data_IF_675876252630
#
_entry.id   IF_675876252630
#
_cell.length_a   1.000
_cell.length_b   1.000
_cell.length_c   1.000
_cell.angle_alpha   90.00
_cell.angle_beta   90.00
_cell.angle_gamma   90.00
#
_symmetry.space_group_name_H-M   'P 1'
#
loop_
_entity.id
_entity.type
_entity.pdbx_description
1 polymer ?
#
# COMPACT_ATOMS: atom_id res chain seq x y z
N UNK A 1 -5.10 -26.24 52.27
CA UNK A 1 -5.93 -27.03 50.61
C UNK A 1 -5.91 -25.41 49.77
N UNK A 2 -5.64 -24.68 49.24
CA UNK A 2 -5.31 -24.01 48.52
C UNK A 2 -4.40 -24.33 47.13
N UNK A 3 -4.37 -24.81 46.04
CA UNK A 3 -3.99 -25.20 44.63
C UNK A 3 -5.20 -25.64 44.33
N UNK A 4 -5.91 -24.92 43.51
CA UNK A 4 -6.67 -25.25 42.35
C UNK A 4 -7.26 -23.91 41.80
N UNK A 5 -6.84 -22.89 41.57
CA UNK A 5 -6.83 -21.91 41.12
C UNK A 5 -6.20 -21.19 39.68
N UNK A 6 -4.68 -21.92 39.22
CA UNK A 6 -3.82 -21.46 38.30
C UNK A 6 -3.80 -22.24 37.37
N UNK A 7 -4.86 -22.73 36.81
CA UNK A 7 -4.74 -23.34 35.52
C UNK A 7 -6.10 -22.66 34.23
N UNK A 8 -6.83 -22.26 34.65
CA UNK A 8 -7.46 -21.63 33.94
C UNK A 8 -6.98 -20.22 33.01
N UNK A 9 -5.75 -19.91 33.32
CA UNK A 9 -5.53 -18.29 33.03
C UNK A 9 -4.96 -18.67 31.54
N UNK A 10 -4.56 -19.50 31.80
CA UNK A 10 -3.89 -19.77 29.83
C UNK A 10 -4.63 -20.30 28.70
N UNK A 11 -5.29 -21.17 29.15
CA UNK A 11 -6.38 -21.58 28.36
C UNK A 11 -7.64 -20.13 28.27
N UNK A 12 -7.70 -19.35 28.91
CA UNK A 12 -8.77 -18.33 28.75
C UNK A 12 -8.15 -17.26 27.98
N UNK A 13 -6.94 -17.06 27.89
CA UNK A 13 -5.59 -16.19 26.94
C UNK A 13 -5.81 -16.65 26.02
N UNK A 14 -5.43 -18.21 25.54
CA UNK A 14 -5.61 -19.05 24.03
C UNK A 14 -6.79 -18.59 23.60
N UNK A 15 -7.54 -18.80 23.98
CA UNK A 15 -9.66 -18.63 23.47
C UNK A 15 -9.83 -17.21 23.28
N UNK A 16 -9.28 -16.12 23.86
CA UNK A 16 -9.44 -14.95 23.85
C UNK A 16 -8.54 -14.74 22.67
N UNK A 17 -7.13 -14.78 22.24
CA UNK A 17 -6.43 -14.85 21.27
C UNK A 17 -6.92 -15.64 19.85
N UNK A 18 -7.58 -16.80 19.68
CA UNK A 18 -8.36 -17.32 19.11
C UNK A 18 -9.59 -16.72 18.45
N UNK A 19 -10.01 -15.75 19.30
CA UNK A 19 -11.26 -14.95 19.29
C UNK A 19 -11.01 -13.99 18.56
N UNK A 20 -9.48 -13.35 18.79
CA UNK A 20 -9.30 -11.60 18.13
C UNK A 20 -8.71 -12.33 17.03
N UNK A 21 -8.32 -13.53 16.67
CA UNK A 21 -7.64 -13.86 15.14
C UNK A 21 -8.86 -14.01 14.10
N UNK A 22 -10.09 -14.89 14.89
CA UNK A 22 -11.14 -15.02 13.90
C UNK A 22 -11.92 -13.39 14.09
N UNK A 23 -12.17 -12.47 14.27
CA UNK A 23 -12.97 -11.38 14.55
C UNK A 23 -11.34 -10.50 13.17
N UNK A 24 -10.53 -10.48 13.84
CA UNK A 24 -9.57 -9.77 12.24
C UNK A 24 -9.70 -10.31 11.17
N UNK A 25 -9.84 -11.65 10.90
CA UNK A 25 -9.62 -12.34 9.65
C UNK A 25 -10.98 -12.02 9.10
N UNK A 26 -11.86 -12.07 9.87
CA UNK A 26 -13.08 -11.57 9.31
C UNK A 26 -13.42 -9.95 9.00
N UNK A 27 -12.96 -9.29 9.89
CA UNK A 27 -12.63 -7.53 9.35
C UNK A 27 -11.85 -7.35 8.23
N UNK A 28 -11.01 -7.97 8.02
CA UNK A 28 -9.98 -8.06 6.96
C UNK A 28 -10.27 -8.52 5.62
N UNK A 29 -10.92 -9.76 5.87
CA UNK A 29 -11.37 -10.57 4.65
C UNK A 29 -11.82 -10.14 3.51
N UNK A 30 -12.74 -9.64 3.12
CA UNK A 30 -13.04 -8.78 1.84
C UNK A 30 -12.27 -7.90 1.55
N UNK A 31 -11.66 -7.50 2.27
CA UNK A 31 -10.63 -6.01 2.16
C UNK A 31 -9.78 -6.05 0.61
N UNK A 32 -9.17 -7.17 0.33
CA UNK A 32 -8.59 -7.45 -0.99
C UNK A 32 -9.63 -7.22 -2.13
N UNK A 33 -10.64 -8.10 -2.00
CA UNK A 33 -11.75 -7.87 -3.05
C UNK A 33 -12.47 -7.04 -3.43
N UNK A 34 -12.58 -6.22 -2.66
CA UNK A 34 -13.34 -4.69 -2.44
C UNK A 34 -12.76 -3.68 -3.32
N UNK A 35 -11.17 -3.85 -2.37
CA UNK A 35 -9.85 -3.02 -2.97
C UNK A 35 -9.81 -3.23 -5.00
N UNK A 36 -10.07 -4.36 -5.02
CA UNK A 36 -9.82 -4.86 -6.31
C UNK A 36 -11.07 -4.42 -7.17
N UNK A 37 -12.11 -4.28 -6.90
CA UNK A 37 -13.27 -4.00 -7.28
C UNK A 37 -13.55 -2.62 -7.78
N UNK A 38 -12.89 -1.65 -6.58
CA UNK A 38 -12.96 -0.34 -6.67
C UNK A 38 -11.74 -0.24 -7.67
N UNK A 39 -11.03 -0.66 -7.84
CA UNK A 39 -9.57 -0.33 -8.66
C UNK A 39 -10.39 -0.53 -10.32
N UNK A 40 -11.27 -1.67 -10.50
CA UNK A 40 -11.45 -2.03 -11.81
C UNK A 40 -12.78 -1.03 -12.23
N UNK A 41 -13.56 -0.43 -10.90
CA UNK A 41 -14.56 0.37 -11.60
C UNK A 41 -13.94 1.97 -11.51
N UNK A 42 -12.85 2.07 -11.56
CA UNK A 42 -12.20 3.62 -11.85
C UNK A 42 -11.13 3.12 -12.69
N UNK A 43 -10.98 2.31 -13.69
CA UNK A 43 -10.35 2.25 -14.90
C UNK A 43 -11.61 1.78 -15.63
N UNK A 44 -12.72 1.19 -15.73
CA UNK A 44 -13.91 1.81 -16.18
C UNK A 44 -14.36 3.00 -16.37
N UNK A 45 -14.42 3.56 -15.45
CA UNK A 45 -15.16 5.39 -15.60
C UNK A 45 -13.92 5.96 -16.24
N UNK A 46 -13.04 5.59 -16.40
CA UNK A 46 -11.68 6.87 -16.88
C UNK A 46 -11.61 6.39 -18.45
N UNK A 47 -12.14 5.27 -18.80
CA UNK A 47 -12.55 4.79 -20.50
C UNK A 47 -13.57 5.47 -20.83
N UNK A 48 -15.07 5.48 -19.83
CA UNK A 48 -15.90 5.53 -19.91
C UNK A 48 -15.95 7.47 -20.14
N UNK A 49 -15.15 7.76 -19.28
CA UNK A 49 -15.33 9.49 -19.63
C UNK A 49 -14.25 10.23 -21.00
N UNK A 50 -13.16 8.99 -21.31
CA UNK A 50 -12.51 9.59 -22.37
C UNK A 50 -13.55 8.89 -23.82
N UNK A 51 -14.17 7.95 -24.00
CA UNK A 51 -14.95 8.01 -24.87
C UNK A 51 -16.30 9.43 -25.15
N UNK A 52 -16.65 9.38 -23.87
CA UNK A 52 -17.42 10.80 -23.56
C UNK A 52 -16.59 12.34 -24.19
N UNK A 53 -15.25 12.55 -23.73
CA UNK A 53 -14.73 13.67 -24.13
C UNK A 53 -14.38 13.25 -25.58
N UNK A 54 -13.78 12.13 -26.30
CA UNK A 54 -14.13 11.88 -27.65
C UNK A 54 -14.88 12.46 -28.37
N UNK A 55 -16.50 11.89 -28.21
CA UNK A 55 -17.65 11.92 -28.59
C UNK A 55 -18.01 13.40 -28.74
N UNK A 56 -17.42 14.27 -27.48
CA UNK A 56 -18.28 15.51 -27.70
C UNK A 56 -17.40 16.09 -28.34
N UNK A 57 -16.00 16.21 -28.14
CA UNK A 57 -14.85 16.74 -29.13
C UNK A 57 -15.29 16.42 -31.03
N UNK A 58 -15.80 14.98 -30.96
CA UNK A 58 -16.21 14.65 -32.33
C UNK A 58 -17.46 15.89 -33.21
N UNK A 59 -17.94 15.70 -32.08
CA UNK A 59 -19.37 16.56 -32.06
C UNK A 59 -19.21 17.76 -32.26
N UNK A 60 -18.12 18.47 -31.77
CA UNK A 60 -17.86 19.99 -31.99
C UNK A 60 -16.73 19.69 -32.84
N UNK A 61 -16.13 19.13 -33.62
CA UNK A 61 -14.81 19.05 -34.32
C UNK A 61 -16.03 19.09 -35.57
N UNK A 62 -16.90 18.44 -36.03
CA UNK A 62 -18.10 17.96 -37.08
C UNK A 62 -19.01 19.11 -37.40
N UNK A 63 -19.00 20.19 -36.76
CA UNK A 63 -19.80 21.38 -36.51
C UNK A 63 -21.54 21.26 -36.30
N UNK A 64 -21.94 20.06 -35.81
CA UNK A 64 -23.01 19.25 -35.35
C UNK A 64 -23.77 20.64 -34.43
N UNK A 65 -22.71 20.53 -33.56
CA UNK A 65 -23.05 21.50 -32.01
C UNK A 65 -21.97 22.28 -31.85
N UNK A 66 -22.09 23.62 -30.86
CA UNK A 66 -20.93 24.45 -30.40
C UNK A 66 -20.69 23.71 -29.37
N UNK A 67 -19.71 24.21 -28.58
CA UNK A 67 -19.78 23.67 -27.22
C UNK A 67 -20.49 24.62 -26.05
N UNK A 68 -20.89 25.43 -26.41
CA UNK A 68 -22.15 26.25 -25.53
C UNK A 68 -23.04 25.60 -25.36
N UNK A 69 -23.45 24.99 -26.53
CA UNK A 69 -25.11 24.61 -26.96
C UNK A 69 -24.79 23.26 -26.09
N UNK A 70 -23.56 22.36 -26.14
CA UNK A 70 -23.14 21.03 -24.99
C UNK A 70 -23.66 21.33 -24.04
N UNK A 71 -22.64 22.91 -23.29
CA UNK A 71 -23.18 23.09 -21.89
C UNK A 71 -24.53 23.56 -21.46
N UNK A 72 -25.22 23.95 -22.79
CA UNK A 72 -26.59 24.04 -21.97
C UNK A 72 -27.30 22.63 -22.07
N UNK A 73 -27.21 22.10 -22.48
CA UNK A 73 -27.96 20.31 -22.51
C UNK A 73 -26.86 20.10 -21.40
N UNK A 74 -26.24 20.29 -20.98
CA UNK A 74 -25.28 19.81 -19.82
C UNK A 74 -24.20 18.76 -19.62
N UNK A 75 -24.10 18.67 -20.93
CA UNK A 75 -23.12 17.72 -21.64
C UNK A 75 -21.95 18.61 -21.46
N UNK A 76 -21.08 18.81 -20.09
CA UNK A 76 -20.28 19.60 -19.67
C UNK A 76 -18.91 18.61 -19.85
N UNK A 77 -17.86 19.10 -20.00
CA UNK A 77 -16.84 18.82 -19.80
C UNK A 77 -16.35 18.32 -18.53
N UNK A 78 -15.92 16.83 -18.39
CA UNK A 78 -15.59 16.02 -17.58
C UNK A 78 -14.54 16.80 -16.45
N UNK A 79 -14.52 16.52 -15.02
CA UNK A 79 -13.24 16.47 -14.16
C UNK A 79 -12.16 15.44 -14.65
N UNK A 80 -10.56 15.84 -14.35
CA UNK A 80 -9.63 14.51 -14.38
C UNK A 80 -9.91 13.75 -13.31
N UNK A 81 -9.97 12.58 -13.54
CA UNK A 81 -9.64 11.39 -12.38
C UNK A 81 -8.64 11.47 -11.37
N UNK A 82 -8.90 11.33 -10.37
CA UNK A 82 -7.99 11.64 -9.46
C UNK A 82 -6.92 10.34 -9.75
N UNK A 83 -6.13 10.13 -9.67
CA UNK A 83 -4.58 9.04 -9.98
C UNK A 83 -4.71 8.27 -8.40
N UNK A 84 -4.97 6.70 -9.12
CA UNK A 84 -5.03 5.95 -7.98
C UNK A 84 -4.01 5.24 -7.33
N UNK A 85 -3.61 5.61 -5.85
CA UNK A 85 -2.49 5.11 -5.30
C UNK A 85 -1.84 3.78 -5.95
N UNK A 86 -0.87 3.68 -6.47
CA UNK A 86 0.19 2.56 -6.95
C UNK A 86 0.06 1.17 -5.85
N UNK A 87 -0.11 0.35 -5.91
CA UNK A 87 0.07 -0.40 -5.23
C UNK A 87 1.45 -1.35 -5.53
N UNK A 88 2.08 -1.29 -4.19
CA UNK A 88 3.16 -1.59 -4.79
C UNK A 88 3.59 -3.13 -5.11
N UNK A 89 3.69 -3.67 -6.14
CA UNK A 89 2.87 -5.48 -6.69
C UNK A 89 3.97 -6.30 -6.05
N UNK A 90 2.57 -7.09 -5.85
CA UNK A 90 3.00 -8.22 -5.01
C UNK A 90 4.21 -8.86 -6.20
N UNK A 91 5.53 -9.74 -5.97
CA UNK A 91 6.70 -9.94 -6.54
C UNK A 91 5.79 -10.50 -7.98
N UNK A 92 6.54 -10.41 -9.21
CA UNK A 92 6.32 -11.42 -10.17
C UNK A 92 6.73 -12.57 -9.86
N UNK A 93 5.89 -13.80 -10.24
CA UNK A 93 5.91 -15.31 -9.94
C UNK A 93 7.69 -16.25 -10.16
N UNK A 94 7.86 -16.70 -9.18
CA UNK A 94 9.44 -17.00 -9.28
C UNK A 94 9.62 -17.94 -10.53
N UNK A 95 9.84 -17.27 -11.96
CA UNK A 95 10.56 -18.09 -12.35
C UNK A 95 11.17 -18.90 -12.06
N UNK A 96 10.79 -20.71 -12.81
CA UNK A 96 11.61 -22.11 -12.09
C UNK A 96 12.37 -22.24 -13.27
N UNK A 97 13.95 -22.09 -12.87
CA UNK A 97 14.90 -22.58 -13.55
C UNK A 97 14.69 -23.85 -13.28
N UNK A 98 14.42 -25.03 -13.71
CA UNK A 98 15.02 -25.76 -14.09
C UNK A 98 16.12 -26.35 -14.94
N UNK A 99 17.23 -27.04 -15.04
CA UNK A 99 17.91 -27.13 -16.55
C UNK A 99 19.19 -26.15 -16.69
N UNK A 100 20.15 -26.16 -16.04
CA UNK A 100 20.83 -26.55 -16.68
C UNK A 100 22.39 -27.00 -15.85
N UNK A 101 22.61 -28.27 -16.50
CA UNK A 101 23.64 -28.80 -16.66
C UNK A 101 24.88 -27.90 -15.88
N UNK A 102 25.61 -29.06 -14.30
CA UNK A 102 27.01 -28.90 -13.99
C UNK A 102 28.33 -28.78 -15.34
N UNK A 103 28.85 -27.57 -15.05
CA UNK A 103 30.12 -27.74 -15.24
C UNK A 103 31.12 -26.66 -14.16
N UNK A 104 31.62 -27.43 -13.23
CA UNK A 104 32.82 -26.42 -12.18
C UNK A 104 34.00 -26.15 -13.47
N UNK A 105 35.16 -25.18 -13.68
CA UNK A 105 35.93 -25.03 -12.89
C UNK A 105 36.46 -24.00 -12.37
N UNK A 106 37.25 -24.48 -11.32
CA UNK A 106 38.48 -23.45 -10.81
C UNK A 106 38.25 -21.87 -10.39
N UNK A 107 38.61 -21.91 -9.33
CA UNK A 107 39.60 -20.69 -8.56
C UNK A 107 40.70 -20.66 -9.13
N UNK A 108 41.27 -19.33 -9.64
CA UNK A 108 41.68 -18.69 -8.67
C UNK A 108 41.18 -17.15 -8.60
N UNK A 109 41.60 -15.47 -7.77
CA UNK A 109 42.55 -15.35 -7.00
C UNK A 109 42.42 -14.81 -6.34
N UNK A 110 42.40 -14.43 -4.98
CA UNK A 110 42.07 -13.50 -3.62
C UNK A 110 43.54 -12.52 -3.81
N UNK A 111 43.03 -11.61 -4.24
CA UNK A 111 44.22 -10.35 -3.66
C UNK A 111 43.28 -9.76 -2.15
N UNK A 112 43.95 -10.04 -0.99
CA UNK A 112 44.23 -8.95 0.25
C UNK A 112 44.42 -7.49 0.09
N UNK A 113 43.75 -6.26 0.16
CA UNK A 113 44.12 -5.46 0.35
C UNK A 113 42.75 -4.45 0.94
N UNK A 114 43.38 -4.24 2.25
CA UNK A 114 42.65 -2.79 2.94
C UNK A 114 41.47 -2.28 3.22
N UNK A 115 41.32 -2.15 4.47
CA UNK A 115 39.94 -1.63 5.00
C UNK A 115 40.68 -0.97 5.38
N UNK A 116 39.73 1.05 4.88
CA UNK A 116 39.82 1.96 5.67
C UNK A 116 38.33 2.34 6.36
N UNK A 117 38.41 2.40 7.86
CA UNK A 117 37.54 3.94 7.89
C UNK A 117 36.10 4.34 8.26
N UNK A 118 35.71 2.98 9.66
CA UNK A 118 34.31 3.39 9.84
C UNK A 118 34.47 5.54 10.31
N UNK A 119 33.59 6.33 9.59
CA UNK A 119 33.02 7.49 9.72
C UNK A 119 31.78 7.05 10.24
N UNK A 120 31.71 6.91 11.30
CA UNK A 120 29.75 7.46 11.64
C UNK A 120 30.00 9.18 11.85
N UNK A 121 29.12 9.60 11.09
CA UNK A 121 28.69 11.26 11.34
C UNK A 121 27.73 11.28 12.59
N UNK A 122 28.06 11.48 13.57
CA UNK A 122 26.71 12.01 14.65
C UNK A 122 25.67 12.11 14.59
N UNK A 123 24.83 11.27 15.26
CA UNK A 123 23.48 12.01 15.82
C UNK A 123 23.53 12.01 16.80
N UNK A 124 23.56 13.32 17.58
CA UNK A 124 22.90 13.69 18.51
C UNK A 124 21.71 13.42 19.11
N UNK A 125 21.01 12.68 19.64
CA UNK A 125 19.86 12.33 20.07
C UNK A 125 19.57 13.76 20.98
N UNK A 126 18.30 14.68 20.62
CA UNK A 126 18.04 15.48 22.10
C UNK A 126 17.57 14.57 23.09
N UNK A 127 18.13 14.88 24.16
CA UNK A 127 17.82 14.74 25.68
C UNK A 127 16.36 15.43 25.82
N UNK A 128 15.51 14.33 25.69
CA UNK A 128 14.46 14.90 26.38
C UNK A 128 14.63 15.60 27.47
N UNK A 129 13.83 16.58 27.99
CA UNK A 129 13.84 17.50 29.17
C UNK A 129 12.56 17.47 29.79
N UNK A 130 12.23 16.94 31.22
CA UNK A 130 10.86 16.71 31.62
C UNK A 130 10.50 18.98 31.92
N UNK A 131 9.15 18.81 31.61
CA UNK A 131 8.27 19.82 31.89
C UNK A 131 8.50 20.23 33.32
N UNK A 132 9.56 21.85 33.79
CA UNK A 132 9.37 22.45 35.35
C UNK A 132 7.63 22.35 35.89
N UNK A 133 7.89 22.54 36.78
CA UNK A 133 6.31 22.36 37.78
C UNK A 133 6.00 23.85 37.79
N UNK A 134 4.90 24.49 37.14
CA UNK A 134 4.35 25.70 37.39
C UNK A 134 3.84 25.45 38.40
N UNK A 135 3.99 25.94 39.55
CA UNK A 135 3.33 25.86 40.89
C UNK A 135 1.90 27.41 40.52
N UNK A 136 0.91 26.88 40.80
CA UNK A 136 -0.19 28.17 40.74
C UNK A 136 -0.49 27.76 42.94
N UNK A 137 -0.25 29.25 43.46
CA UNK A 137 -0.78 29.05 44.81
C UNK A 137 -1.64 30.20 44.09
N UNK A 138 -2.74 29.91 45.01
CA UNK A 138 -3.83 30.56 45.95
C UNK A 138 -3.85 31.79 45.12
#
# INVERSE_FOLDING_TARGET
MAARKRKTGRAAAEAAYANLLKDNTTLVGDVGETWDAYVASFEDTAKARERYEDARAAAIKGGAVNSDQLDQMGYKKTAKLPTLPVRPHANPAPDNPAGRAQRAPRRPNRPLIHNPTVHQPGRLWPRWAPPTEGSSTK
#
